data_IF_003194580799
#
_entry.id   IF_003194580799
#
_cell.length_a   1.000
_cell.length_b   1.000
_cell.length_c   1.000
_cell.angle_alpha   90.00
_cell.angle_beta   90.00
_cell.angle_gamma   90.00
#
_symmetry.space_group_name_H-M   'P 1'
#
loop_
_entity.id
_entity.type
_entity.pdbx_description
1 polymer ?
#
# COMPACT_ATOMS: atom_id res chain seq x y z
N UNK A 1 11.99 2.77 -32.16
CA UNK A 1 10.54 2.14 -31.54
C UNK A 1 9.83 3.32 -32.30
N UNK A 2 8.59 2.69 -33.01
CA UNK A 2 8.22 3.63 -34.05
C UNK A 2 7.30 4.95 -32.88
N UNK A 3 7.37 5.99 -33.13
CA UNK A 3 6.45 6.65 -32.43
C UNK A 3 5.27 7.11 -31.80
N UNK A 4 4.71 6.12 -32.37
CA UNK A 4 3.05 5.82 -31.93
C UNK A 4 3.36 5.05 -31.03
N UNK A 5 4.35 3.86 -30.83
CA UNK A 5 4.35 3.10 -28.99
C UNK A 5 4.92 3.79 -28.35
N UNK A 6 6.04 5.11 -28.51
CA UNK A 6 5.75 6.08 -27.47
C UNK A 6 4.93 6.67 -26.67
N UNK A 7 3.91 7.13 -27.85
CA UNK A 7 2.65 7.50 -27.35
C UNK A 7 1.81 6.99 -26.27
N UNK A 8 1.67 5.49 -26.70
CA UNK A 8 1.00 4.26 -25.98
C UNK A 8 1.74 4.10 -24.88
N UNK A 9 2.62 3.94 -25.00
CA UNK A 9 3.71 3.39 -23.48
C UNK A 9 3.46 4.92 -22.63
N UNK A 10 3.18 5.95 -22.75
CA UNK A 10 2.96 7.05 -22.21
C UNK A 10 2.02 7.51 -21.84
N UNK A 11 0.93 7.03 -22.51
CA UNK A 11 -0.59 7.04 -21.99
C UNK A 11 -0.46 6.05 -20.85
N UNK A 12 -0.27 5.04 -21.14
CA UNK A 12 0.09 3.66 -20.26
C UNK A 12 0.23 4.20 -18.89
N UNK A 13 1.75 4.54 -19.16
CA UNK A 13 2.14 5.58 -17.53
C UNK A 13 1.54 6.24 -17.00
N UNK A 14 0.94 7.11 -17.89
CA UNK A 14 -0.05 8.33 -17.36
C UNK A 14 -1.56 7.28 -17.37
N UNK A 15 -2.02 6.37 -17.28
CA UNK A 15 -2.84 5.45 -16.47
C UNK A 15 -2.80 4.59 -15.39
N UNK A 16 -1.38 4.07 -15.45
CA UNK A 16 -0.99 3.64 -13.61
C UNK A 16 -1.04 4.74 -12.79
N UNK A 17 -0.26 5.72 -13.32
CA UNK A 17 -0.39 7.26 -12.28
C UNK A 17 -1.85 7.51 -12.13
N UNK A 18 -2.61 7.72 -13.22
CA UNK A 18 -4.46 8.02 -12.19
C UNK A 18 -4.61 7.00 -11.71
N UNK A 19 -4.70 5.82 -11.79
CA UNK A 19 -5.12 4.73 -11.07
C UNK A 19 -4.53 4.99 -9.73
N UNK A 20 -2.89 5.13 -9.30
CA UNK A 20 -2.44 5.44 -8.27
C UNK A 20 -2.64 6.83 -7.83
N UNK A 21 -3.37 7.91 -8.59
CA UNK A 21 -3.52 8.98 -7.67
C UNK A 21 -4.97 9.18 -7.64
N UNK A 22 -6.00 8.42 -8.04
CA UNK A 22 -7.35 8.37 -8.12
C UNK A 22 -7.47 8.24 -6.46
N UNK A 23 -7.28 7.41 -5.75
CA UNK A 23 -7.58 7.16 -3.96
C UNK A 23 -7.02 7.89 -3.65
N UNK A 24 -5.79 8.58 -3.69
CA UNK A 24 -5.34 10.05 -2.88
C UNK A 24 -6.49 10.94 -3.56
N UNK A 25 -6.78 11.21 -4.42
CA UNK A 25 -7.87 12.59 -4.95
C UNK A 25 -8.86 12.27 -4.07
N UNK A 26 -9.23 10.85 -4.17
CA UNK A 26 -10.85 10.39 -3.01
C UNK A 26 -10.14 10.34 -1.51
N UNK A 27 -9.08 10.44 -1.56
CA UNK A 27 -8.53 10.47 0.19
C UNK A 27 -8.96 12.07 0.78
N UNK A 28 -7.95 12.90 -0.51
CA UNK A 28 -7.46 14.24 0.06
C UNK A 28 -9.57 15.40 -0.02
N UNK A 29 -10.36 14.82 -1.26
CA UNK A 29 -12.24 14.97 -1.48
C UNK A 29 -12.56 14.63 -0.28
N UNK A 30 -12.67 13.41 0.32
CA UNK A 30 -13.27 12.51 1.38
C UNK A 30 -12.95 13.76 2.91
N UNK A 31 -11.31 13.56 2.98
CA UNK A 31 -10.80 14.21 4.28
C UNK A 31 -10.01 15.06 4.54
N UNK A 32 -9.13 15.11 3.23
CA UNK A 32 -7.86 16.59 3.32
C UNK A 32 -8.73 18.23 3.15
N UNK A 33 -10.00 18.22 3.62
CA UNK A 33 -10.68 19.77 3.68
C UNK A 33 -11.31 20.07 4.89
N UNK A 34 -10.98 18.86 5.30
CA UNK A 34 -11.76 19.01 6.66
C UNK A 34 -10.65 19.43 8.39
N UNK A 35 -10.63 20.54 9.28
CA UNK A 35 -10.37 20.71 10.28
C UNK A 35 -10.08 19.77 11.18
N UNK A 36 -9.32 19.32 11.00
CA UNK A 36 -8.52 17.89 11.86
C UNK A 36 -7.27 18.30 12.68
N UNK A 37 -7.13 17.24 13.69
CA UNK A 37 -6.24 17.27 15.12
C UNK A 37 -5.69 15.64 15.42
N UNK A 38 -4.61 16.17 15.73
CA UNK A 38 -3.72 14.96 16.04
C UNK A 38 -4.29 14.55 17.58
N UNK A 39 -4.19 12.94 18.03
CA UNK A 39 -4.69 12.79 19.25
C UNK A 39 -4.04 13.20 20.54
N UNK A 40 -2.67 13.61 20.37
CA UNK A 40 -1.90 14.20 20.89
C UNK A 40 -2.44 15.90 21.09
N UNK A 41 -2.60 16.74 20.18
CA UNK A 41 -2.96 17.80 20.22
C UNK A 41 -4.36 17.87 21.07
N UNK A 42 -5.03 17.32 20.74
CA UNK A 42 -6.57 16.71 20.97
C UNK A 42 -6.40 16.94 22.91
N UNK A 43 -5.90 16.24 23.02
CA UNK A 43 -5.37 15.86 24.75
C UNK A 43 -5.14 17.47 25.35
N UNK A 44 -4.14 17.93 24.76
CA UNK A 44 -4.18 19.06 25.15
C UNK A 44 -5.38 20.09 25.25
N UNK A 45 -5.89 20.00 23.85
CA UNK A 45 -7.03 21.14 23.73
C UNK A 45 -7.85 20.35 24.71
N UNK A 46 -8.29 19.28 25.20
CA UNK A 46 -9.40 18.64 26.39
C UNK A 46 -8.59 19.07 27.38
N UNK A 47 -7.76 19.81 27.99
CA UNK A 47 -7.31 20.49 29.42
C UNK A 47 -7.96 22.29 29.59
N UNK A 48 -8.84 22.57 28.24
CA UNK A 48 -9.98 23.30 28.07
C UNK A 48 -10.93 23.05 28.74
N UNK A 49 -11.49 23.36 29.71
CA UNK A 49 -13.23 22.98 30.09
C UNK A 49 -14.11 23.25 29.11
N UNK A 50 -13.58 24.17 28.29
CA UNK A 50 -14.91 24.98 27.18
C UNK A 50 -14.42 23.43 26.08
N UNK A 51 -13.40 22.57 26.07
CA UNK A 51 -13.66 21.46 24.89
C UNK A 51 -14.26 20.45 25.30
N UNK A 52 -14.62 20.26 24.64
CA UNK A 52 -16.01 18.82 24.35
C UNK A 52 -14.96 17.02 23.75
N UNK A 53 -14.79 16.37 23.94
CA UNK A 53 -14.99 15.23 22.96
C UNK A 53 -15.79 14.08 22.66
N UNK A 54 -16.64 14.00 21.45
CA UNK A 54 -17.73 13.65 21.07
C UNK A 54 -17.19 12.02 19.85
N UNK A 55 -17.81 10.94 20.88
CA UNK A 55 -17.97 9.77 20.09
C UNK A 55 -19.00 9.90 18.97
N UNK A 56 -18.71 9.85 18.20
CA UNK A 56 -19.52 9.56 17.24
C UNK A 56 -20.57 8.66 15.92
N UNK A 57 -19.62 7.32 17.22
CA UNK A 57 -20.06 6.07 16.83
C UNK A 57 -21.39 5.66 17.23
N UNK A 58 -22.08 4.69 16.77
CA UNK A 58 -23.44 3.93 16.98
C UNK A 58 -23.18 3.80 18.06
N UNK A 59 -24.79 4.05 19.04
CA UNK A 59 -24.57 3.94 20.87
C UNK A 59 -24.44 2.79 21.46
N UNK A 60 -24.08 1.17 20.65
CA UNK A 60 -23.91 -0.02 20.82
C UNK A 60 -22.62 -0.21 20.93
N UNK A 61 -21.56 0.82 20.07
CA UNK A 61 -20.13 0.61 19.94
C UNK A 61 -19.42 1.42 20.97
N UNK A 62 -20.35 3.00 21.19
CA UNK A 62 -19.74 3.59 22.66
C UNK A 62 -20.00 2.57 23.52
N UNK A 63 -20.97 2.00 24.32
CA UNK A 63 -21.71 1.81 25.03
C UNK A 63 -20.88 0.48 25.29
N UNK A 64 -20.08 -0.46 24.22
CA UNK A 64 -19.12 -1.30 24.13
C UNK A 64 -17.49 -1.17 25.01
N UNK A 65 -17.25 0.05 24.55
CA UNK A 65 -16.07 0.75 25.35
C UNK A 65 -16.14 2.22 24.49
N UNK A 66 -15.93 3.09 25.53
CA UNK A 66 -15.29 4.92 24.93
C UNK A 66 -14.40 5.45 25.49
N UNK A 67 -13.66 6.52 25.37
CA UNK A 67 -13.09 7.32 25.95
C UNK A 67 -13.68 7.86 27.49
N UNK A 68 -13.23 7.61 28.48
CA UNK A 68 -13.72 8.21 29.60
C UNK A 68 -13.83 9.82 29.57
N UNK A 69 -14.75 10.35 29.73
CA UNK A 69 -15.10 12.01 29.75
C UNK A 69 -15.83 12.10 28.38
N UNK A 70 -15.21 11.06 27.23
CA UNK A 70 -16.31 11.55 25.75
C UNK A 70 -17.88 11.01 25.97
N UNK A 71 -18.59 12.50 25.02
CA UNK A 71 -19.92 12.40 24.98
C UNK A 71 -20.11 11.56 23.89
N UNK A 72 -21.79 10.99 23.55
CA UNK A 72 -21.92 10.13 22.52
C UNK A 72 -22.99 10.94 21.89
N UNK A 73 -22.50 10.81 20.64
CA UNK A 73 -23.63 11.89 19.72
C UNK A 73 -23.83 10.34 18.21
N UNK A 74 -24.27 9.93 18.08
CA UNK A 74 -24.99 9.37 16.56
C UNK A 74 -24.56 9.83 15.49
N UNK A 75 -24.09 9.92 14.53
CA UNK A 75 -23.41 10.80 13.32
C UNK A 75 -24.60 10.25 12.28
N UNK A 76 -24.65 8.46 12.77
CA UNK A 76 -25.68 8.14 11.21
C UNK A 76 -26.64 8.66 11.28
N UNK A 77 -27.59 8.84 12.37
CA UNK A 77 -28.42 9.21 12.65
C UNK A 77 -29.01 10.17 13.31
N UNK A 78 -28.10 11.40 13.45
CA UNK A 78 -28.32 12.72 13.60
C UNK A 78 -29.41 13.10 12.57
N UNK A 79 -30.07 13.93 12.76
CA UNK A 79 -30.49 15.04 12.04
C UNK A 79 -29.58 15.94 11.39
N UNK A 80 -28.73 15.84 10.47
CA UNK A 80 -27.83 16.44 9.57
C UNK A 80 -27.57 17.83 9.46
N UNK A 81 -28.55 18.54 10.05
CA UNK A 81 -29.55 20.09 9.45
C UNK A 81 -29.00 21.11 11.05
N UNK A 82 -29.13 19.79 11.92
CA UNK A 82 -29.44 20.59 13.37
C UNK A 82 -27.67 20.33 14.19
N UNK A 83 -27.46 21.57 14.47
CA UNK A 83 -26.20 21.31 16.07
C UNK A 83 -26.40 21.36 17.02
N UNK A 84 -26.23 20.06 17.64
CA UNK A 84 -26.69 19.54 19.24
C UNK A 84 -26.71 20.31 19.78
N UNK A 85 -27.16 21.07 20.75
CA UNK A 85 -26.83 22.03 21.93
C UNK A 85 -25.65 22.27 22.60
N UNK A 86 -25.24 21.40 23.37
CA UNK A 86 -23.64 20.97 24.03
C UNK A 86 -22.69 21.81 23.18
N UNK A 87 -22.43 21.80 21.60
CA UNK A 87 -21.43 21.66 20.89
C UNK A 87 -21.52 23.23 20.22
N UNK A 88 -22.53 24.35 20.80
CA UNK A 88 -23.03 25.54 20.96
C UNK A 88 -21.43 26.31 21.76
N UNK A 89 -20.92 27.01 21.23
CA UNK A 89 -19.94 27.71 21.38
C UNK A 89 -18.77 27.16 22.39
N UNK A 90 -18.71 25.69 22.14
CA UNK A 90 -17.74 24.85 22.26
C UNK A 90 -16.57 24.78 21.50
N UNK A 91 -15.32 23.90 21.79
CA UNK A 91 -14.38 23.44 20.67
C UNK A 91 -14.82 21.83 20.96
N UNK A 92 -15.33 21.87 19.75
CA UNK A 92 -16.01 20.24 19.60
C UNK A 92 -14.76 19.67 19.24
N UNK A 93 -13.98 18.42 19.62
CA UNK A 93 -13.50 16.94 19.19
C UNK A 93 -14.20 15.81 18.97
N UNK A 94 -14.44 15.49 17.63
CA UNK A 94 -15.31 14.45 16.66
C UNK A 94 -13.99 12.97 17.08
N UNK A 95 -14.84 12.15 17.46
CA UNK A 95 -13.97 11.03 17.40
C UNK A 95 -14.83 9.87 16.71
N UNK A 96 -14.14 8.99 15.39
CA UNK A 96 -14.81 7.46 15.33
C UNK A 96 -14.32 6.70 15.34
N UNK A 97 -14.22 5.55 14.97
CA UNK A 97 -13.08 3.94 14.56
C UNK A 97 -12.07 4.73 14.07
N UNK A 98 -12.13 5.35 13.15
CA UNK A 98 -11.42 4.94 12.13
C UNK A 98 -10.90 6.74 11.42
N UNK A 99 -11.42 8.06 12.09
CA UNK A 99 -11.36 9.05 11.56
C UNK A 99 -11.99 9.77 10.45
N UNK A 100 -12.65 8.67 9.78
CA UNK A 100 -13.80 8.83 8.50
C UNK A 100 -14.86 9.36 8.65
N UNK A 101 -15.73 9.01 9.88
CA UNK A 101 -16.97 9.29 10.25
C UNK A 101 -17.03 10.57 10.62
N UNK A 102 -15.85 10.86 11.87
CA UNK A 102 -15.88 11.92 12.43
C UNK A 102 -15.26 13.24 11.23
N UNK A 103 -14.68 12.91 10.31
CA UNK A 103 -14.35 14.07 9.35
C UNK A 103 -15.59 14.41 8.64
N UNK A 104 -16.16 13.65 8.05
CA UNK A 104 -17.64 13.89 7.85
C UNK A 104 -18.65 14.68 8.63
N UNK A 105 -18.78 14.24 9.74
CA UNK A 105 -19.64 14.79 10.92
C UNK A 105 -18.70 16.37 10.86
N UNK A 106 -17.75 16.36 11.25
CA UNK A 106 -17.31 17.76 11.37
C UNK A 106 -17.57 18.79 10.05
N UNK A 107 -17.28 17.99 9.01
CA UNK A 107 -17.45 18.94 7.46
C UNK A 107 -18.95 19.30 7.88
N UNK A 108 -19.77 18.59 8.33
CA UNK A 108 -21.24 19.04 8.29
C UNK A 108 -21.75 20.29 9.16
N UNK A 109 -20.60 19.72 10.51
CA UNK A 109 -21.04 20.94 11.73
C UNK A 109 -20.58 22.08 11.50
N UNK A 110 -18.90 22.13 10.61
CA UNK A 110 -18.53 23.41 9.91
C UNK A 110 -19.45 23.86 9.23
N UNK A 111 -20.20 23.24 8.06
CA UNK A 111 -21.03 23.81 6.96
C UNK A 111 -22.32 24.69 7.71
N UNK A 112 -22.66 24.19 8.51
CA UNK A 112 -23.91 24.73 9.92
C UNK A 112 -23.41 25.61 10.70
N UNK A 113 -21.87 26.38 10.56
CA UNK A 113 -21.67 27.35 11.46
C UNK A 113 -21.06 27.27 12.59
N UNK A 114 -20.54 25.73 12.80
CA UNK A 114 -19.85 25.49 14.05
C UNK A 114 -18.38 25.51 13.89
N UNK A 115 -17.76 26.78 13.97
CA UNK A 115 -16.46 27.39 13.68
C UNK A 115 -15.65 26.55 14.42
N UNK A 116 -15.46 25.95 15.74
CA UNK A 116 -14.81 25.30 16.30
C UNK A 116 -15.10 23.50 16.22
N UNK A 117 -14.76 23.04 15.41
CA UNK A 117 -14.82 21.87 15.31
C UNK A 117 -13.72 21.24 14.53
N UNK A 118 -13.49 19.97 14.90
CA UNK A 118 -12.05 19.00 14.37
C UNK A 118 -12.21 17.68 14.66
N UNK A 119 -11.87 17.06 13.23
CA UNK A 119 -12.14 15.56 13.64
C UNK A 119 -10.89 15.18 13.93
N UNK A 120 -10.48 13.99 15.29
CA UNK A 120 -9.59 13.58 15.51
C UNK A 120 -8.94 12.31 14.46
N UNK A 121 -7.54 13.17 13.92
CA UNK A 121 -7.14 12.13 12.91
C UNK A 121 -7.10 10.37 13.71
N UNK A 122 -7.12 9.62 12.38
CA UNK A 122 -7.12 8.59 12.71
C UNK A 122 -8.40 7.66 13.93
N UNK A 123 -8.74 8.29 14.07
CA UNK A 123 -9.82 8.12 15.26
C UNK A 123 -9.71 7.41 16.48
N UNK A 124 -10.28 6.70 17.22
CA UNK A 124 -9.91 5.66 18.25
C UNK A 124 -8.82 4.96 18.17
N UNK A 125 -8.20 4.15 17.14
CA UNK A 125 -7.09 3.97 16.75
C UNK A 125 -6.11 5.01 16.60
N UNK A 126 -5.81 5.73 16.68
CA UNK A 126 -4.87 6.92 16.89
C UNK A 126 -4.90 7.22 18.23
N UNK A 127 -6.01 7.08 18.34
CA UNK A 127 -5.65 7.49 20.22
C UNK A 127 -5.26 6.30 21.25
N UNK A 128 -6.02 5.38 20.93
CA UNK A 128 -5.23 4.03 21.16
C UNK A 128 -3.82 3.84 21.35
N UNK A 129 -3.09 4.49 20.08
CA UNK A 129 -1.61 4.29 19.56
C UNK A 129 -1.37 5.27 20.97
N UNK A 130 -1.53 6.40 20.90
CA UNK A 130 -0.77 7.83 21.47
C UNK A 130 -1.38 7.32 23.13
N UNK A 131 -1.85 6.78 23.62
CA UNK A 131 -2.40 6.39 25.08
C UNK A 131 -0.85 6.87 26.33
N UNK A 132 -0.03 6.46 25.94
CA UNK A 132 1.30 7.19 26.67
C UNK A 132 2.05 7.96 26.96
N UNK A 133 1.31 8.94 25.88
CA UNK A 133 1.71 10.18 26.10
C UNK A 133 0.81 11.13 26.47
N UNK A 134 -0.52 10.71 26.88
CA UNK A 134 -1.70 11.16 27.66
C UNK A 134 -1.44 11.17 29.18
N UNK A 135 -1.01 12.77 29.38
CA UNK A 135 -0.83 12.84 30.45
C UNK A 135 -1.61 13.22 32.44
N UNK A 136 -3.02 13.08 31.53
CA UNK A 136 -4.22 13.31 32.07
C UNK A 136 -5.03 12.09 31.90
N UNK A 137 -5.37 11.14 33.37
CA UNK A 137 -5.67 10.05 33.59
C UNK A 137 -7.10 9.99 33.00
N UNK A 138 -7.86 10.98 33.19
CA UNK A 138 -9.02 10.91 32.38
C UNK A 138 -8.91 10.35 31.04
N UNK A 139 -8.33 10.99 30.16
CA UNK A 139 -8.58 10.27 28.86
C UNK A 139 -7.23 9.59 28.14
N UNK A 140 -6.50 9.04 29.11
CA UNK A 140 -5.76 7.33 28.98
C UNK A 140 -6.59 6.41 29.44
N UNK A 141 -7.88 6.27 29.54
CA UNK A 141 -8.54 4.98 30.12
C UNK A 141 -10.02 5.11 29.05
N UNK A 142 -10.59 3.62 29.01
CA UNK A 142 -11.81 3.42 28.32
C UNK A 142 -13.23 3.20 29.48
N UNK A 143 -14.07 3.11 29.46
CA UNK A 143 -15.25 2.85 29.97
C UNK A 143 -15.96 1.83 29.77
N UNK A 144 -15.97 0.37 30.31
CA UNK A 144 -16.53 -0.18 29.65
C UNK A 144 -18.21 -0.12 29.56
N UNK A 145 -18.76 -1.23 29.18
CA UNK A 145 -20.03 -1.28 28.97
C UNK A 145 -20.61 -1.50 31.02
N UNK A 146 -19.19 -2.51 31.57
CA UNK A 146 -19.69 -2.98 32.68
C UNK A 146 -19.47 -2.14 33.74
N UNK A 147 -19.10 -0.59 33.35
CA UNK A 147 -18.88 0.71 34.22
C UNK A 147 -17.22 0.44 34.67
N UNK A 148 -16.49 -0.64 34.36
CA UNK A 148 -15.10 -0.47 34.60
C UNK A 148 -14.00 0.26 33.60
N UNK A 149 -13.03 0.64 34.20
CA UNK A 149 -12.06 1.29 33.36
C UNK A 149 -10.97 0.42 33.68
N UNK A 150 -11.25 0.49 32.13
CA UNK A 150 -10.01 -0.27 31.27
C UNK A 150 -8.76 0.51 31.01
N UNK A 151 -7.42 0.75 30.97
CA UNK A 151 -6.16 0.81 30.73
C UNK A 151 -6.13 0.75 29.39
N UNK A 152 -5.62 1.46 27.96
CA UNK A 152 -5.80 1.33 26.65
C UNK A 152 -4.89 -0.14 27.17
N UNK A 153 -5.06 -0.28 25.48
CA UNK A 153 -4.47 -2.22 25.45
C UNK A 153 -3.07 -1.99 24.87
N UNK A 154 -1.62 -2.43 26.27
CA UNK A 154 -0.59 -2.28 25.58
C UNK A 154 0.00 -3.54 26.38
N UNK A 155 0.56 -4.07 25.30
CA UNK A 155 1.61 -5.41 25.50
C UNK A 155 2.71 -5.04 25.32
N UNK A 156 3.74 -5.70 26.29
CA UNK A 156 5.16 -5.56 25.98
C UNK A 156 6.15 -6.71 25.16
N UNK A 157 6.54 -6.13 24.38
CA UNK A 157 7.41 -7.51 23.82
C UNK A 157 8.07 -7.74 24.09
N UNK A 158 8.24 -9.27 23.72
CA UNK A 158 9.78 -10.28 24.18
C UNK A 158 10.91 -9.78 23.66
N UNK A 159 11.39 -10.23 24.74
CA UNK A 159 13.33 -9.68 23.95
C UNK A 159 13.58 -10.19 22.71
N UNK A 160 13.13 -11.27 21.80
CA UNK A 160 13.05 -11.79 20.48
C UNK A 160 12.17 -10.31 19.88
N UNK A 161 11.31 -10.03 20.51
CA UNK A 161 10.56 -9.36 19.20
C UNK A 161 11.06 -8.35 18.88
N UNK A 162 11.51 -7.90 20.53
CA UNK A 162 12.40 -6.13 20.32
C UNK A 162 13.70 -6.44 19.64
N UNK A 163 14.66 -7.77 19.61
CA UNK A 163 15.29 -7.40 18.62
C UNK A 163 14.87 -8.01 17.38
N UNK A 164 13.66 -8.50 16.93
CA UNK A 164 13.03 -8.38 15.27
C UNK A 164 13.25 -7.08 15.02
N UNK A 165 12.40 -6.61 16.03
CA UNK A 165 11.80 -4.72 15.69
C UNK A 165 13.23 -4.09 14.82
N UNK A 166 14.19 -4.26 15.90
CA UNK A 166 15.39 -3.62 15.66
C UNK A 166 15.97 -3.84 14.31
N UNK A 167 15.60 -5.26 14.56
CA UNK A 167 16.85 -5.76 12.81
C UNK A 167 15.62 -5.46 11.70
N UNK A 168 14.15 -5.59 11.95
CA UNK A 168 13.41 -4.98 11.02
C UNK A 168 14.03 -3.28 10.14
N UNK A 169 13.64 -2.57 11.23
CA UNK A 169 13.77 -1.14 11.32
C UNK A 169 15.49 -0.82 10.66
N UNK A 170 16.30 -1.10 11.33
CA UNK A 170 17.61 -0.57 10.84
C UNK A 170 18.17 -1.96 10.48
N UNK A 171 18.36 -2.99 10.45
CA UNK A 171 19.18 -3.71 9.86
C UNK A 171 18.78 -4.49 8.59
N UNK A 172 17.40 -4.95 8.58
CA UNK A 172 17.09 -5.61 7.03
C UNK A 172 17.12 -4.55 5.74
N UNK A 173 16.06 -3.63 6.25
CA UNK A 173 15.46 -2.12 5.92
C UNK A 173 16.64 -1.66 5.53
N UNK A 174 17.65 -0.95 6.11
CA UNK A 174 19.06 -0.75 5.33
C UNK A 174 19.98 -1.66 4.32
N UNK A 175 19.79 -2.66 4.56
CA UNK A 175 20.52 -3.58 3.84
C UNK A 175 20.64 -3.79 2.39
N UNK A 176 18.39 -3.73 2.29
CA UNK A 176 17.74 -3.96 0.89
C UNK A 176 17.97 -3.05 0.26
N UNK A 177 18.35 -1.61 1.24
CA UNK A 177 18.00 0.10 0.48
C UNK A 177 19.43 0.06 -0.25
N UNK A 178 20.52 -0.19 0.34
CA UNK A 178 22.09 0.02 -0.41
C UNK A 178 21.72 -0.95 -1.62
N UNK A 179 20.89 -2.15 -1.47
CA UNK A 179 21.46 -3.16 -2.20
C UNK A 179 20.80 -2.65 -3.82
N UNK A 180 19.72 -2.15 -3.53
CA UNK A 180 18.61 -1.60 -4.71
C UNK A 180 19.18 -0.62 -5.29
N UNK A 181 20.27 0.53 -4.28
CA UNK A 181 20.90 1.76 -4.55
C UNK A 181 21.56 1.20 -5.56
N UNK A 182 22.38 0.43 -5.18
CA UNK A 182 24.19 -0.08 -6.24
C UNK A 182 22.99 -0.77 -7.50
N UNK A 183 21.63 -1.31 -7.62
CA UNK A 183 21.47 -2.48 -8.61
C UNK A 183 20.64 -1.11 -9.75
N UNK A 184 20.10 -0.12 -9.00
CA UNK A 184 20.36 1.30 -9.72
C UNK A 184 21.11 1.94 -10.62
N UNK A 185 22.06 2.49 -9.31
CA UNK A 185 22.88 3.42 -9.94
C UNK A 185 24.04 2.81 -10.83
N UNK A 186 24.60 1.32 -9.95
CA UNK A 186 25.69 0.79 -10.34
C UNK A 186 25.69 -0.31 -11.88
N UNK A 187 24.59 -0.24 -11.88
CA UNK A 187 24.22 -1.71 -12.85
C UNK A 187 23.34 -1.18 -14.23
N UNK A 188 21.87 -1.25 -13.56
CA UNK A 188 20.69 -0.84 -14.49
C UNK A 188 20.53 0.08 -15.14
N UNK A 189 20.85 1.47 -14.62
CA UNK A 189 21.42 2.58 -15.28
C UNK A 189 21.94 2.67 -16.85
N UNK A 190 22.68 1.85 -16.98
CA UNK A 190 23.14 1.66 -17.67
C UNK A 190 22.87 0.75 -19.14
N UNK A 191 22.13 0.03 -18.69
CA UNK A 191 21.51 -0.97 -19.93
C UNK A 191 20.45 -0.63 -20.99
N UNK A 192 20.67 -0.55 -21.92
CA UNK A 192 19.73 -0.87 -22.98
C UNK A 192 18.39 -1.26 -23.66
N UNK A 193 19.09 -2.66 -23.19
CA UNK A 193 18.02 -3.57 -22.98
C UNK A 193 16.08 -3.62 -22.91
N UNK A 194 15.20 -3.53 -23.32
CA UNK A 194 13.90 -3.05 -23.12
C UNK A 194 13.91 -3.68 -20.97
N UNK A 195 13.99 -4.74 -21.38
CA UNK A 195 13.92 -5.69 -20.13
C UNK A 195 14.53 -5.18 -18.96
N UNK A 196 15.73 -5.20 -19.14
CA UNK A 196 16.86 -4.65 -18.09
C UNK A 196 16.56 -3.09 -17.96
N UNK A 197 16.35 -1.89 -19.03
CA UNK A 197 15.56 -0.58 -18.70
C UNK A 197 14.52 -0.89 -18.16
N UNK A 198 13.98 -1.33 -18.21
CA UNK A 198 12.04 -1.62 -17.47
C UNK A 198 12.27 -2.01 -15.83
N UNK A 199 13.33 -3.09 -15.96
CA UNK A 199 13.67 -3.41 -13.94
C UNK A 199 14.45 -2.25 -13.51
N UNK A 200 15.22 -1.83 -14.09
CA UNK A 200 15.82 -0.22 -13.86
C UNK A 200 14.60 0.54 -13.11
N UNK A 201 13.93 1.13 -14.15
CA UNK A 201 12.67 1.93 -13.63
C UNK A 201 12.04 0.94 -12.41
N UNK A 202 11.55 -0.17 -12.09
CA UNK A 202 11.34 -1.03 -11.11
C UNK A 202 12.06 -0.49 -9.76
N UNK A 203 13.33 -0.85 -9.81
CA UNK A 203 14.24 -0.23 -8.99
C UNK A 203 14.26 1.00 -8.29
N UNK A 204 14.13 1.72 -9.18
CA UNK A 204 13.79 3.34 -8.94
C UNK A 204 12.65 3.17 -7.91
N UNK A 205 11.19 2.96 -8.65
CA UNK A 205 9.98 2.81 -7.85
C UNK A 205 10.38 2.31 -6.48
N UNK A 206 10.81 1.03 -6.62
CA UNK A 206 11.16 0.64 -5.00
C UNK A 206 11.79 1.36 -4.35
N UNK A 207 12.73 1.86 -4.31
CA UNK A 207 13.61 2.67 -3.68
C UNK A 207 13.01 3.73 -3.61
N UNK A 208 12.59 4.55 -4.09
CA UNK A 208 11.94 5.80 -3.98
C UNK A 208 10.49 5.42 -3.12
N UNK A 209 9.85 4.53 -3.14
CA UNK A 209 8.60 4.28 -2.08
C UNK A 209 9.52 3.52 -0.68
N UNK A 210 10.53 3.09 -0.45
CA UNK A 210 11.05 2.72 0.71
C UNK A 210 11.24 4.04 1.09
N UNK A 211 12.22 4.69 0.40
CA UNK A 211 12.47 6.31 1.01
C UNK A 211 11.39 6.95 1.55
N UNK A 212 9.76 7.07 0.78
CA UNK A 212 9.13 7.10 1.38
C UNK A 212 8.63 6.99 3.06
N UNK A 213 8.43 5.60 3.34
CA UNK A 213 8.86 5.10 4.46
C UNK A 213 9.43 5.47 5.28
N UNK A 214 10.94 4.97 4.61
CA UNK A 214 12.10 5.93 5.64
C UNK A 214 12.07 7.34 6.11
N UNK A 215 11.30 8.13 5.62
CA UNK A 215 10.97 9.30 5.66
C UNK A 215 9.96 9.57 6.87
N UNK A 216 8.68 9.34 6.99
CA UNK A 216 7.17 8.90 7.23
C UNK A 216 7.49 8.69 9.04
N UNK A 217 8.78 7.56 9.06
CA UNK A 217 8.96 6.98 10.95
C UNK A 217 10.04 8.24 11.39
N UNK A 218 10.76 9.06 11.02
CA UNK A 218 11.34 9.68 12.12
C UNK A 218 10.66 11.41 12.39
N UNK A 219 9.77 11.65 10.80
CA UNK A 219 9.15 12.89 10.96
C UNK A 219 7.72 13.07 11.40
N UNK A 220 6.78 12.28 11.00
CA UNK A 220 5.90 11.75 11.14
C UNK A 220 5.20 10.80 12.22
N UNK A 221 6.25 9.98 13.01
CA UNK A 221 5.89 9.24 13.54
C UNK A 221 5.56 7.68 13.23
N UNK A 222 5.31 7.73 11.95
CA UNK A 222 4.03 6.75 11.09
C UNK A 222 3.04 7.17 11.08
N UNK A 223 2.49 8.38 11.57
CA UNK A 223 1.17 8.62 11.40
C UNK A 223 0.44 9.21 10.09
N UNK A 224 1.59 9.64 9.01
CA UNK A 224 0.94 10.07 7.90
C UNK A 224 0.75 9.17 7.03
N UNK A 225 -0.96 9.01 7.05
CA UNK A 225 -1.63 8.24 6.20
C UNK A 225 -1.12 8.23 4.40
N UNK A 226 -0.57 9.68 4.22
CA UNK A 226 -0.48 9.88 2.55
C UNK A 226 1.02 9.63 2.52
N UNK A 227 2.20 9.62 3.07
CA UNK A 227 3.31 8.76 2.95
C UNK A 227 3.57 7.39 3.11
N UNK A 228 2.15 6.44 3.65
CA UNK A 228 2.47 5.23 3.85
C UNK A 228 1.44 4.72 2.76
N UNK A 229 0.54 5.31 2.12
CA UNK A 229 0.05 5.68 1.00
C UNK A 229 0.91 5.49 -0.44
N UNK A 230 2.20 6.31 -0.30
CA UNK A 230 2.86 6.39 -1.41
C UNK A 230 3.91 5.46 -1.20
N UNK A 231 4.56 5.14 -0.31
CA UNK A 231 5.01 3.66 -0.11
C UNK A 231 4.45 2.35 -0.33
N UNK A 232 3.35 1.94 -0.39
CA UNK A 232 2.66 1.42 -0.80
C UNK A 232 2.15 1.17 -2.22
N UNK A 233 1.80 2.79 -3.36
CA UNK A 233 1.50 2.61 -4.59
C UNK A 233 3.44 2.89 -5.08
N UNK A 234 4.37 3.27 -4.51
CA UNK A 234 5.42 2.51 -4.76
C UNK A 234 6.13 0.98 -4.80
N UNK A 235 5.37 0.33 -3.79
CA UNK A 235 5.82 -1.16 -4.28
C UNK A 235 4.73 -1.80 -5.38
N UNK A 236 3.86 -1.34 -5.40
CA UNK A 236 2.82 -2.18 -6.73
C UNK A 236 3.38 -1.28 -8.01
N UNK A 237 4.05 -0.44 -7.83
CA UNK A 237 4.86 -0.17 -9.19
C UNK A 237 5.97 -1.12 -9.67
N UNK A 238 6.69 -1.22 -8.63
CA UNK A 238 8.15 -1.72 -8.51
C UNK A 238 7.64 -3.05 -8.92
N UNK A 239 6.88 -4.05 -8.27
CA UNK A 239 6.45 -5.09 -8.72
C UNK A 239 5.68 -5.57 -10.10
N UNK A 240 4.72 -4.11 -10.44
CA UNK A 240 4.44 -3.96 -11.84
C UNK A 240 6.13 -4.51 -12.70
N UNK A 241 6.50 -3.18 -12.47
CA UNK A 241 7.48 -3.02 -13.52
C UNK A 241 8.71 -4.51 -13.35
N UNK A 242 8.70 -5.13 -12.33
CA UNK A 242 9.86 -6.47 -12.21
C UNK A 242 8.87 -7.45 -13.31
N UNK A 243 7.53 -7.33 -13.22
CA UNK A 243 6.56 -8.58 -13.54
C UNK A 243 6.96 -7.86 -14.96
N UNK A 244 6.89 -7.12 -15.67
CA UNK A 244 6.96 -6.78 -16.81
C UNK A 244 8.49 -6.97 -17.40
N UNK A 245 9.33 -6.56 -16.44
CA UNK A 245 10.60 -6.84 -17.16
C UNK A 245 11.37 -8.71 -17.39
N UNK A 246 10.72 -9.05 -16.69
CA UNK A 246 10.43 -10.71 -16.16
C UNK A 246 10.05 -11.71 -17.99
N UNK A 247 9.11 -11.45 -18.32
CA UNK A 247 7.77 -11.69 -18.85
C UNK A 247 9.01 -11.07 -20.27
N UNK A 248 9.17 -9.71 -20.05
CA UNK A 248 9.83 -9.30 -21.43
C UNK A 248 11.11 -10.11 -21.58
N UNK A 249 12.02 -9.98 -20.44
CA UNK A 249 13.39 -11.20 -20.82
C UNK A 249 13.15 -12.49 -21.13
N UNK A 250 11.84 -12.64 -20.74
CA UNK A 250 11.85 -14.42 -20.72
C UNK A 250 11.64 -14.12 -22.76
N UNK A 251 10.63 -13.34 -22.61
CA UNK A 251 9.79 -13.40 -24.43
C UNK A 251 11.70 -12.94 -25.51
N UNK A 252 12.36 -12.35 -24.64
CA UNK A 252 13.44 -11.77 -25.81
C UNK A 252 14.56 -12.96 -26.07
N UNK A 253 14.80 -13.47 -24.86
CA UNK A 253 16.05 -14.75 -24.62
C UNK A 253 15.72 -15.98 -24.74
N UNK A 254 14.78 -16.09 -24.63
CA UNK A 254 14.05 -17.88 -24.20
C UNK A 254 13.18 -17.86 -25.28
N UNK A 255 11.96 -17.33 -25.25
CA UNK A 255 10.07 -17.44 -25.72
C UNK A 255 10.52 -17.40 -27.12
N UNK A 256 10.95 -15.95 -27.69
CA UNK A 256 11.40 -16.09 -29.00
C UNK A 256 9.89 -15.54 -29.55
N UNK A 257 8.80 -15.40 -29.12
CA UNK A 257 7.52 -15.46 -29.59
C UNK A 257 7.13 -13.52 -30.22
N UNK A 258 7.65 -12.64 -29.30
CA UNK A 258 7.32 -11.02 -29.84
C UNK A 258 8.15 -10.69 -31.27
N UNK A 259 9.25 -11.25 -31.38
CA UNK A 259 10.40 -11.20 -32.75
C UNK A 259 10.10 -12.26 -33.93
N UNK A 260 9.55 -11.65 -35.09
CA UNK A 260 8.78 -11.74 -36.29
C UNK A 260 10.00 -12.93 -36.52
N UNK A 261 11.45 -12.57 -36.87
CA UNK A 261 12.35 -13.45 -37.49
C UNK A 261 13.19 -14.75 -35.96
N UNK A 262 12.62 -14.20 -35.16
CA UNK A 262 12.84 -15.32 -33.98
C UNK A 262 12.09 -16.92 -34.05
N UNK A 263 12.94 -17.81 -33.87
CA UNK A 263 12.09 -18.82 -33.55
C UNK A 263 11.44 -19.14 -32.04
N UNK A 264 10.26 -19.29 -32.27
CA UNK A 264 9.62 -19.49 -30.83
C UNK A 264 10.07 -21.22 -30.54
N UNK A 265 10.82 -21.05 -29.08
CA UNK A 265 11.01 -22.06 -28.81
C UNK A 265 9.70 -23.23 -27.78
N UNK A 266 8.88 -22.61 -28.01
CA UNK A 266 7.48 -23.75 -27.73
C UNK A 266 7.00 -24.22 -29.30
N UNK A 267 7.89 -24.15 -30.17
CA UNK A 267 7.20 -24.41 -31.39
C UNK A 267 6.69 -26.13 -31.57
N UNK A 268 7.57 -26.61 -30.67
CA UNK A 268 7.73 -28.16 -30.27
C UNK A 268 6.72 -28.55 -29.89
N UNK A 269 6.20 -27.86 -28.74
CA UNK A 269 4.92 -28.02 -28.33
C UNK A 269 3.53 -27.84 -28.84
N UNK A 270 3.95 -26.94 -29.47
CA UNK A 270 2.45 -26.39 -30.18
C UNK A 270 2.44 -26.78 -31.13
N UNK A 271 2.80 -27.36 -31.86
CA UNK A 271 3.54 -28.14 -33.48
C UNK A 271 3.11 -27.40 -34.50
N UNK A 272 3.02 -26.54 -34.27
CA UNK A 272 2.75 -24.98 -35.24
C UNK A 272 2.83 -23.88 -34.73
N UNK A 273 2.87 -22.70 -35.43
CA UNK A 273 3.25 -21.24 -35.20
C UNK A 273 2.35 -20.18 -35.61
N UNK A 274 1.84 -19.42 -35.10
CA UNK A 274 1.06 -18.14 -35.80
C UNK A 274 2.00 -17.15 -36.89
N UNK A 275 2.69 -17.36 -36.63
CA UNK A 275 4.25 -16.95 -37.54
C UNK A 275 4.43 -17.06 -38.31
N UNK A 276 4.36 -18.53 -38.77
CA UNK A 276 4.53 -19.03 -40.11
C UNK A 276 3.18 -19.51 -40.58
N UNK A 277 2.34 -19.69 -39.76
CA UNK A 277 0.70 -20.61 -40.72
C UNK A 277 -0.16 -20.36 -39.67
N UNK A 278 -1.77 -20.11 -40.17
CA UNK A 278 -2.87 -19.56 -39.66
C UNK A 278 -3.05 -20.86 -38.54
N UNK A 279 -2.47 -20.90 -37.70
CA UNK A 279 -2.75 -21.84 -36.62
C UNK A 279 -3.22 -21.10 -35.05
N UNK A 280 -4.12 -22.25 -34.19
CA UNK A 280 -4.29 -20.83 -32.51
C UNK A 280 -3.20 -21.51 -32.03
N UNK A 281 -2.41 -20.06 -31.79
CA UNK A 281 -1.09 -19.64 -30.54
C UNK A 281 -1.54 -21.21 -29.42
N UNK A 282 -0.78 -21.76 -28.92
CA UNK A 282 -0.97 -22.66 -27.77
C UNK A 282 -0.66 -21.65 -26.36
N UNK A 283 0.82 -20.94 -26.74
CA UNK A 283 1.04 -19.66 -25.87
C UNK A 283 0.28 -18.77 -25.37
N UNK A 284 -0.31 -18.13 -26.40
CA UNK A 284 -1.81 -17.08 -26.35
C UNK A 284 -2.89 -17.46 -25.66
N UNK A 285 -3.33 -19.46 -25.89
CA UNK A 285 -4.60 -19.75 -24.50
C UNK A 285 -3.85 -20.04 -23.71
N UNK A 286 -3.07 -20.43 -23.29
CA UNK A 286 -2.15 -20.03 -21.90
C UNK A 286 -2.68 -19.45 -21.52
N UNK A 287 -1.75 -17.72 -21.68
CA UNK A 287 -1.81 -16.73 -20.86
C UNK A 287 -3.35 -16.04 -21.02
N UNK A 288 -3.91 -16.44 -21.85
CA UNK A 288 -5.43 -15.93 -21.81
C UNK A 288 -6.24 -16.38 -20.33
N UNK A 289 -5.98 -18.24 -20.20
CA UNK A 289 -6.62 -18.47 -19.32
C UNK A 289 -5.67 -18.28 -18.32
N UNK A 290 -4.65 -17.96 -18.16
CA UNK A 290 -3.94 -17.54 -16.96
C UNK A 290 -4.74 -16.57 -16.34
N UNK A 291 -5.12 -15.27 -17.05
CA UNK A 291 -5.73 -14.34 -16.73
C UNK A 291 -6.97 -13.87 -16.03
N UNK A 292 -7.87 -15.33 -16.67
CA UNK A 292 -9.31 -15.85 -16.00
C UNK A 292 -9.04 -15.85 -15.17
N UNK A 293 -7.91 -16.89 -14.51
CA UNK A 293 -7.71 -17.18 -13.16
C UNK A 293 -7.04 -16.35 -12.31
N UNK A 294 -6.42 -15.39 -12.65
CA UNK A 294 -5.52 -14.37 -11.84
C UNK A 294 -7.35 -13.39 -11.21
N UNK A 295 -7.83 -12.70 -12.83
CA UNK A 295 -9.02 -12.22 -12.05
C UNK A 295 -10.08 -12.63 -11.10
N UNK A 296 -9.85 -14.00 -11.35
CA UNK A 296 -10.91 -14.82 -10.04
C UNK A 296 -10.35 -14.86 -8.58
N UNK A 297 -8.83 -14.91 -8.65
CA UNK A 297 -8.13 -14.89 -7.26
C UNK A 297 -8.28 -13.25 -6.80
N UNK A 298 -7.82 -12.21 -7.85
CA UNK A 298 -8.34 -11.14 -7.21
C UNK A 298 -9.24 -10.63 -6.46
N UNK A 299 -10.48 -11.65 -6.63
CA UNK A 299 -11.58 -11.43 -6.06
C UNK A 299 -11.52 -11.47 -4.41
N UNK A 300 -10.37 -12.44 -4.51
CA UNK A 300 -10.43 -12.88 -2.89
C UNK A 300 -10.30 -11.67 -1.53
N UNK A 301 -9.55 -11.17 -1.78
CA UNK A 301 -9.55 -9.33 -0.93
C UNK A 301 -10.55 -8.89 -0.51
N UNK A 302 -11.73 -8.69 -1.75
CA UNK A 302 -12.67 -7.83 -1.94
C UNK A 302 -13.86 -8.06 -0.67
N UNK A 303 -13.39 -9.72 -0.22
CA UNK A 303 -14.38 -10.52 0.74
C UNK A 303 -13.88 -10.02 2.09
N UNK A 304 -12.69 -9.73 2.21
CA UNK A 304 -12.01 -9.58 3.67
C UNK A 304 -12.56 -7.81 4.40
N UNK A 305 -12.79 -8.30 5.70
CA UNK A 305 -12.98 -7.20 6.71
C UNK A 305 -12.11 -6.37 7.50
N UNK A 306 -12.15 -4.87 7.07
CA UNK A 306 -10.99 -4.35 7.53
C UNK A 306 -11.83 -4.70 9.32
N UNK A 307 -10.15 -4.33 10.11
CA UNK A 307 -10.54 -4.26 11.67
C UNK A 307 -9.37 -3.35 12.13
N UNK A 308 -9.72 -2.27 13.20
CA UNK A 308 -9.20 -1.36 13.98
C UNK A 308 -8.40 -2.26 14.66
N UNK A 309 -6.62 -2.27 13.85
CA UNK A 309 -5.73 -2.88 14.62
C UNK A 309 -4.29 -1.52 15.46
N UNK A 310 -4.49 -1.56 16.29
CA UNK A 310 -3.77 -0.95 17.69
C UNK A 310 -2.67 -2.10 18.66
N UNK A 311 -1.20 -2.08 17.81
CA UNK A 311 -0.58 -2.60 18.63
C UNK A 311 0.46 -1.75 19.37
N UNK A 312 0.52 -1.37 20.67
CA UNK A 312 0.86 -0.59 21.60
C UNK A 312 2.22 -1.62 22.18
N UNK A 313 3.67 -1.41 22.05
CA UNK A 313 4.33 -2.31 22.88
C UNK A 313 5.71 -1.22 23.03
N UNK A 314 6.86 -1.75 24.10
CA UNK A 314 7.83 -0.68 24.24
C UNK A 314 9.41 -2.05 23.39
N UNK A 315 10.02 -1.13 22.74
CA UNK A 315 11.31 -1.77 21.97
C UNK A 315 12.35 -0.55 22.68
N UNK A 316 13.24 -1.94 23.34
CA UNK A 316 14.43 -0.81 23.94
C UNK A 316 13.76 -0.32 25.01
N UNK A 317 12.71 -0.08 25.82
CA UNK A 317 11.98 1.33 26.67
C UNK A 317 11.87 2.06 26.28
N UNK A 318 11.69 2.23 24.58
CA UNK A 318 11.12 3.28 23.65
C UNK A 318 9.55 2.60 23.53
N UNK A 319 8.65 3.51 23.42
CA UNK A 319 6.99 3.24 23.73
C UNK A 319 7.51 2.70 21.50
N UNK A 320 6.70 2.05 21.75
CA UNK A 320 6.52 1.74 19.70
C UNK A 320 4.99 1.47 19.52
N UNK A 321 4.38 2.25 18.68
CA UNK A 321 3.02 1.76 18.35
C UNK A 321 2.71 1.58 16.58
N UNK A 322 1.94 0.22 16.37
CA UNK A 322 2.20 0.09 15.29
C UNK A 322 0.70 -0.05 15.15
N UNK A 323 0.67 0.56 13.90
CA UNK A 323 -1.41 0.88 13.30
C UNK A 323 -1.40 0.56 12.04
N UNK A 324 -2.55 0.15 11.47
CA UNK A 324 -2.83 0.01 10.19
C UNK A 324 -4.16 0.52 10.06
N UNK A 325 -4.59 1.47 10.14
CA UNK A 325 -5.36 1.95 9.78
C UNK A 325 -6.55 1.79 8.73
N UNK A 326 -8.14 1.47 9.00
CA UNK A 326 -8.98 1.05 8.41
C UNK A 326 -9.11 2.19 6.81
N UNK A 327 -8.66 3.11 6.78
CA UNK A 327 -8.63 3.79 5.38
C UNK A 327 -7.32 2.83 4.14
N UNK A 328 -6.48 2.52 4.82
CA UNK A 328 -5.09 1.93 4.39
C UNK A 328 -5.86 0.39 3.88
N UNK A 329 -6.28 -0.18 4.75
CA UNK A 329 -6.81 -1.33 4.28
C UNK A 329 -7.95 -1.68 3.46
N UNK A 330 -8.94 -0.20 3.69
CA UNK A 330 -9.53 -0.53 2.49
C UNK A 330 -8.98 -0.06 1.12
N UNK A 331 -8.01 0.56 1.11
CA UNK A 331 -7.12 0.70 -0.32
C UNK A 331 -6.44 -0.48 -0.66
N UNK A 332 -6.04 -1.15 0.00
CA UNK A 332 -5.03 -2.61 -0.07
C UNK A 332 -6.07 -3.86 -0.15
N UNK A 333 -7.56 -3.76 0.37
CA UNK A 333 -8.47 -4.87 -0.07
C UNK A 333 -9.69 -4.89 -0.81
N UNK A 334 -9.64 -3.02 -1.04
CA UNK A 334 -11.01 -3.01 -2.50
C UNK A 334 -10.38 -2.38 -3.53
N UNK A 335 -9.43 -1.14 -3.34
CA UNK A 335 -9.17 -0.36 -4.48
C UNK A 335 -8.02 -1.19 -5.40
N UNK A 336 -7.16 -2.05 -4.38
CA UNK A 336 -5.60 -2.79 -5.16
C UNK A 336 -6.89 -3.30 -6.07
N UNK A 337 -7.17 -4.90 -5.60
CA UNK A 337 -7.82 -5.94 -5.76
C UNK A 337 -9.01 -5.77 -6.84
N UNK A 338 -9.58 -4.24 -7.22
CA UNK A 338 -10.40 -4.13 -8.26
C UNK A 338 -9.62 -3.34 -9.36
N UNK A 339 -8.07 -2.76 -9.09
CA UNK A 339 -7.90 -2.38 -10.18
C UNK A 339 -6.48 -3.63 -10.51
N UNK A 340 -6.52 -4.66 -10.12
CA UNK A 340 -5.67 -5.99 -10.54
C UNK A 340 -7.18 -5.98 -11.48
N UNK A 341 -7.92 -6.41 -11.14
CA UNK A 341 -9.23 -7.23 -11.82
C UNK A 341 -9.33 -6.36 -13.14
N UNK A 342 -9.48 -4.81 -13.00
CA UNK A 342 -9.51 -4.01 -14.20
C UNK A 342 -7.90 -4.58 -15.59
N UNK A 343 -6.88 -4.16 -14.62
CA UNK A 343 -6.05 -4.55 -15.44
C UNK A 343 -5.84 -5.45 -16.45
N UNK A 344 -6.21 -6.66 -15.63
CA UNK A 344 -6.30 -8.08 -16.44
C UNK A 344 -7.12 -8.17 -17.34
N UNK A 345 -8.52 -7.78 -17.24
CA UNK A 345 -9.32 -7.32 -18.23
C UNK A 345 -9.17 -6.60 -19.55
N UNK A 346 -8.87 -5.94 -19.21
CA UNK A 346 -8.04 -4.75 -20.78
C UNK A 346 -7.08 -5.78 -20.90
N UNK A 347 -5.81 -6.56 -20.21
CA UNK A 347 -5.18 -7.29 -20.71
C UNK A 347 -5.97 -8.46 -21.81
N UNK A 348 -6.43 -9.13 -21.34
CA UNK A 348 -7.65 -9.97 -21.71
C UNK A 348 -8.16 -9.84 -23.36
N UNK A 349 -8.64 -8.29 -22.96
CA UNK A 349 -9.32 -7.86 -24.30
C UNK A 349 -8.45 -7.66 -25.42
N UNK A 350 -7.39 -6.86 -25.23
CA UNK A 350 -6.08 -6.90 -26.03
C UNK A 350 -5.44 -8.03 -26.92
N UNK A 351 -5.75 -8.64 -25.63
CA UNK A 351 -4.74 -9.82 -26.39
C UNK A 351 -5.86 -11.23 -27.00
N UNK A 352 -7.11 -10.66 -26.96
CA UNK A 352 -8.15 -10.96 -28.12
C UNK A 352 -8.09 -10.10 -29.59
N UNK A 353 -7.59 -9.15 -29.91
CA UNK A 353 -7.37 -8.36 -30.68
C UNK A 353 -6.24 -8.94 -31.83
N UNK A 354 -5.43 -9.52 -30.98
CA UNK A 354 -4.51 -10.69 -32.08
C UNK A 354 -3.03 -9.99 -32.74
N UNK A 355 -3.48 -8.34 -32.70
CA UNK A 355 -2.13 -7.70 -33.71
C UNK A 355 -1.18 -7.84 -32.96
N UNK A 356 0.33 -7.99 -33.46
CA UNK A 356 1.42 -7.81 -32.95
C UNK A 356 1.45 -6.32 -31.99
N UNK A 357 1.39 -5.40 -32.59
CA UNK A 357 1.29 -3.93 -31.57
C UNK A 357 0.45 -4.49 -29.93
N UNK A 358 -0.81 -5.39 -29.89
CA UNK A 358 -1.54 -5.40 -29.19
C UNK A 358 -0.72 -6.55 -27.73
N UNK A 359 0.24 -6.99 -28.28
CA UNK A 359 1.23 -7.94 -27.47
C UNK A 359 1.74 -7.13 -26.57
N UNK A 360 2.63 -6.36 -26.79
CA UNK A 360 3.12 -5.03 -26.04
C UNK A 360 2.57 -4.98 -24.90
N UNK A 361 1.55 -4.11 -25.49
CA UNK A 361 0.15 -3.34 -24.80
C UNK A 361 -0.54 -4.46 -23.56
N UNK A 362 -1.20 -5.48 -24.30
CA UNK A 362 -1.68 -6.75 -23.05
C UNK A 362 -0.41 -7.16 -22.21
N UNK A 363 1.25 -6.99 -22.31
CA UNK A 363 1.94 -7.37 -21.28
C UNK A 363 1.70 -6.70 -20.32
N UNK A 364 1.67 -4.87 -20.75
CA UNK A 364 2.00 -3.88 -19.81
C UNK A 364 0.76 -4.12 -19.09
N UNK A 365 -0.37 -3.78 -19.30
CA UNK A 365 -1.79 -4.20 -18.49
C UNK A 365 -1.66 -5.44 -17.74
N UNK A 366 -1.14 -6.71 -17.96
CA UNK A 366 -0.74 -8.00 -17.17
C UNK A 366 -0.01 -7.46 -16.31
N UNK A 367 1.32 -6.82 -16.28
CA UNK A 367 2.03 -6.42 -15.42
C UNK A 367 1.71 -5.27 -14.46
N UNK A 368 0.77 -4.49 -14.94
CA UNK A 368 0.04 -3.56 -14.15
C UNK A 368 -0.90 -4.42 -12.84
N UNK A 369 -1.59 -5.11 -13.34
CA UNK A 369 -2.60 -6.50 -12.79
C UNK A 369 -1.42 -7.04 -11.61
N UNK A 370 -0.74 -7.57 -12.32
CA UNK A 370 0.11 -7.98 -11.20
C UNK A 370 0.74 -7.64 -10.08
N UNK A 371 1.00 -6.14 -10.36
CA UNK A 371 1.57 -5.61 -9.14
C UNK A 371 0.82 -5.00 -8.46
N UNK A 372 -1.05 -4.81 -8.76
CA UNK A 372 -1.79 -5.21 -7.75
C UNK A 372 -1.81 -6.04 -6.89
N UNK A 373 -2.25 -7.09 -7.55
CA UNK A 373 -2.53 -8.39 -7.25
C UNK A 373 -1.76 -8.71 -6.33
N UNK A 374 0.06 -8.81 -6.31
CA UNK A 374 1.01 -9.38 -5.34
C UNK A 374 0.97 -8.50 -4.16
N UNK A 375 1.23 -7.32 -4.26
CA UNK A 375 1.13 -6.54 -3.40
C UNK A 375 -0.54 -6.51 -2.46
N UNK A 376 -1.40 -6.59 -3.13
CA UNK A 376 -2.52 -6.38 -2.45
C UNK A 376 -2.91 -8.00 -1.35
N UNK A 377 -2.06 -9.16 -2.06
CA UNK A 377 -2.29 -9.95 -1.42
C UNK A 377 -1.30 -10.50 -0.52
N UNK A 378 0.08 -10.11 -0.51
CA UNK A 378 0.99 -10.23 -0.08
C UNK A 378 0.17 -9.31 1.85
N UNK A 379 -0.58 -8.06 1.85
CA UNK A 379 -0.54 -7.04 3.15
C UNK A 379 -1.57 -7.69 3.13
N UNK A 380 -2.81 -8.97 2.41
CA UNK A 380 -3.76 -9.58 2.77
C UNK A 380 -3.15 -10.63 4.00
N UNK A 381 -2.17 -11.43 3.46
CA UNK A 381 -1.74 -12.28 3.98
C UNK A 381 -1.22 -12.10 5.08
N UNK A 382 -0.08 -11.17 5.35
CA UNK A 382 0.62 -10.66 6.58
C UNK A 382 -0.58 -10.18 7.55
N UNK A 383 -1.55 -9.49 7.14
CA UNK A 383 -2.49 -8.86 8.55
C UNK A 383 -3.36 -10.25 8.90
N UNK A 384 -3.49 -11.49 7.70
CA UNK A 384 -4.17 -12.72 8.09
C UNK A 384 -3.50 -13.26 9.32
N UNK A 385 -1.99 -13.46 9.14
CA UNK A 385 -1.36 -14.38 9.99
C UNK A 385 -0.90 -13.64 11.37
N UNK A 386 -0.52 -12.06 11.08
CA UNK A 386 0.30 -11.40 12.03
C UNK A 386 -0.55 -10.15 12.78
N UNK A 387 -1.78 -10.16 12.56
CA UNK A 387 -2.98 -9.49 13.30
C UNK A 387 -2.94 -8.84 14.87
N UNK A 388 -2.52 -10.03 15.73
CA UNK A 388 -2.11 -9.80 16.66
C UNK A 388 -0.84 -9.17 17.37
N UNK A 389 0.09 -9.24 16.76
CA UNK A 389 1.31 -8.91 16.61
C UNK A 389 2.44 -8.62 15.32
N UNK A 390 2.21 -6.81 15.60
CA UNK A 390 2.16 -6.30 14.66
C UNK A 390 4.26 -6.20 14.17
N UNK A 391 4.39 -6.79 15.84
CA UNK A 391 6.19 -6.09 14.99
C UNK A 391 6.54 -7.61 14.36
N UNK A 392 5.98 -8.82 13.99
CA UNK A 392 6.16 -10.09 13.24
C UNK A 392 5.83 -9.54 11.73
N UNK A 393 4.29 -8.63 11.75
CA UNK A 393 3.83 -8.11 10.45
C UNK A 393 5.01 -7.34 10.09
N UNK A 394 5.39 -6.48 10.66
CA UNK A 394 6.33 -5.44 10.33
C UNK A 394 8.04 -6.41 9.54
N UNK A 395 8.17 -6.93 10.65
CA UNK A 395 9.49 -7.38 10.34
C UNK A 395 8.84 -8.75 8.89
N UNK A 396 7.93 -9.30 8.41
CA UNK A 396 7.59 -10.15 7.37
C UNK A 396 7.48 -9.32 6.60
N UNK A 397 7.08 -7.93 6.04
CA UNK A 397 7.11 -7.09 5.26
C UNK A 397 8.44 -6.42 4.87
N UNK A 398 9.40 -5.70 5.72
CA UNK A 398 10.67 -5.41 5.36
C UNK A 398 11.64 -7.22 4.80
N UNK A 399 11.49 -8.42 5.12
CA UNK A 399 11.55 -9.57 5.06
C UNK A 399 11.75 -9.75 3.77
N UNK A 400 10.43 -9.67 2.83
CA UNK A 400 10.23 -9.64 1.87
C UNK A 400 10.51 -9.13 0.80
N UNK A 401 10.66 -8.12 1.12
CA UNK A 401 11.60 -6.61 0.67
C UNK A 401 12.85 -7.52 0.26
N UNK A 402 13.27 -7.59 1.12
CA UNK A 402 15.01 -7.77 1.28
C UNK A 402 15.30 -9.23 0.20
N UNK A 403 13.89 -10.24 0.26
CA UNK A 403 14.23 -11.31 -0.73
C UNK A 403 14.09 -11.35 -1.74
N UNK A 404 12.94 -10.19 -1.77
CA UNK A 404 12.88 -9.78 -4.19
C UNK A 404 14.40 -8.99 -4.29
N UNK A 405 14.62 -7.94 -3.53
CA UNK A 405 16.29 -7.46 -4.09
C UNK A 405 17.06 -8.05 -4.48
N UNK A 406 17.15 -9.19 -2.84
CA UNK A 406 18.08 -10.01 -3.55
C UNK A 406 17.80 -11.05 -4.01
N UNK A 407 16.95 -11.48 -4.54
CA UNK A 407 16.68 -12.36 -5.60
C UNK A 407 16.95 -11.76 -7.10
N UNK A 408 16.89 -10.44 -7.17
CA UNK A 408 16.54 -9.26 -8.46
C UNK A 408 18.48 -9.38 -8.59
N UNK A 409 19.56 -9.09 -7.30
CA UNK A 409 20.21 -9.45 -7.43
C UNK A 409 21.28 -10.66 -7.50
N UNK A 410 20.74 -11.83 -7.34
CA UNK A 410 21.22 -13.24 -7.14
C UNK A 410 20.88 -13.26 -9.19
N UNK A 411 19.83 -12.69 -9.30
CA UNK A 411 19.32 -13.66 -11.12
C UNK A 411 20.32 -12.50 -12.02
N UNK A 412 20.58 -11.35 -11.70
CA UNK A 412 21.51 -10.72 -12.20
C UNK A 412 22.98 -10.90 -12.45
N UNK A 413 23.55 -11.25 -10.57
CA UNK A 413 24.70 -11.72 -11.28
C UNK A 413 25.12 -13.28 -11.43
N UNK A 414 24.09 -14.07 -11.55
CA UNK A 414 24.21 -15.52 -11.96
C UNK A 414 24.31 -15.69 -13.40
N UNK A 415 23.28 -14.67 -14.24
CA UNK A 415 22.94 -14.46 -15.69
C UNK A 415 23.94 -13.39 -16.13
N UNK A 416 24.65 -13.10 -15.57
CA UNK A 416 25.63 -11.30 -15.91
C UNK A 416 25.96 -11.96 -17.58
N UNK A 417 26.36 -12.67 -17.71
CA UNK A 417 27.29 -13.02 -19.17
C UNK A 417 25.81 -13.48 -20.18
N UNK A 418 25.11 -13.55 -19.83
CA UNK A 418 23.93 -14.05 -21.00
C UNK A 418 23.04 -12.90 -20.95
N UNK A 419 22.86 -12.14 -20.18
CA UNK A 419 22.24 -10.76 -20.05
C UNK A 419 22.76 -9.52 -20.58
N UNK A 420 24.25 -9.80 -20.87
CA UNK A 420 24.86 -9.09 -21.23
C UNK A 420 25.40 -7.95 -20.57
N UNK A 421 25.63 -7.63 -19.47
CA UNK A 421 25.43 -6.68 -18.30
C UNK A 421 26.78 -6.28 -18.47
N UNK A 422 26.42 -4.57 -18.99
CA UNK A 422 27.57 -3.80 -18.86
C UNK A 422 28.17 -3.36 -17.62
N UNK A 423 29.20 -4.15 -17.13
CA UNK A 423 29.48 -3.47 -15.34
C UNK A 423 30.23 -2.95 -15.66
N UNK A 424 30.71 -1.30 -15.06
CA UNK A 424 31.50 -0.99 -14.56
C UNK A 424 32.91 -1.50 -13.83
N UNK A 425 34.43 -1.46 -14.36
CA UNK A 425 35.48 -2.48 -13.95
C UNK A 425 35.35 -4.22 -14.29
N UNK A 426 36.54 -4.39 -15.39
CA UNK A 426 37.53 -3.76 -15.50
C UNK A 426 37.80 -3.80 -17.49
N UNK A 427 38.60 -2.41 -17.77
CA UNK A 427 38.92 -2.91 -18.49
C UNK A 427 40.35 -3.45 -18.53
N UNK A 428 39.86 -5.36 -18.80
CA UNK A 428 41.07 -5.89 -19.16
C UNK A 428 42.33 -5.54 -20.25
N UNK A 429 43.16 -4.74 -19.78
CA UNK A 429 44.39 -5.11 -20.86
C UNK A 429 44.60 -6.72 -21.27
N UNK A 430 44.48 -6.15 -22.49
CA UNK A 430 45.04 -7.44 -23.18
C UNK A 430 45.02 -7.00 -24.88
#
# INVERSE_FOLDING_TARGET
>A
MNPSARKIIALVLVLIFCAGALPLLLYWVAVGNVPAITARAAVKMLDDPNAILVDVRAPAAYRASHIDGAENWDWRNAARENIPAPFKDKRVLLICESGIESAFAARALNALGVAKVWSVEGGMQSWFANAHHFGSARFASLRLATGEMMRLPFRDSSPGEQFVAVLAGYGVKTIYMLIAFALVVVLLWRQKSRDLAVLGWGMVAFFAGEAICWINFPIFNEESAFLEYLHSYGMVVAVAFIVFALIEGLDQRVIGFSDANAKCALLNLCRGCVKYKPVSCGLQRTFKLAIVALIAVAVMPLNAEPLAIVYTTRVLNIPVIYTHPIILQLYEIRVIPALAMFFFTLAFAILQLGAPRHLILSKIFFAAGMGHLVFGFLRLMLSAFYRDNHVWFEFWEEATELILIAGIAIVLWIFRAGLELKIPIRDDAN
#
